data_IF_771248406749
#
_entry.id   IF_771248406749
#
_cell.length_a   1.000
_cell.length_b   1.000
_cell.length_c   1.000
_cell.angle_alpha   90.00
_cell.angle_beta   90.00
_cell.angle_gamma   90.00
#
_symmetry.space_group_name_H-M   'P 1'
#
loop_
_entity.id
_entity.type
_entity.pdbx_description
1 polymer ?
#
# COMPACT_ATOMS: atom_id res chain seq x y z
N UNK A 1 -3.42 12.16 5.91
CA UNK A 1 -3.61 11.31 7.19
C UNK A 1 -2.76 11.40 7.69
N UNK A 2 -3.37 11.50 9.31
CA UNK A 2 -3.05 11.39 10.23
C UNK A 2 -2.25 9.98 10.57
N UNK A 3 -1.14 9.60 11.29
CA UNK A 3 -0.29 8.73 11.29
C UNK A 3 -1.06 7.35 11.99
N UNK A 4 -2.02 7.98 13.19
CA UNK A 4 -2.18 6.49 13.71
C UNK A 4 -3.85 6.31 12.76
N UNK A 5 -4.37 7.61 12.11
CA UNK A 5 -5.47 6.97 11.15
C UNK A 5 -4.63 6.10 9.81
N UNK A 6 -3.11 6.26 9.89
CA UNK A 6 -3.07 5.35 8.66
C UNK A 6 -2.51 4.15 9.57
N UNK A 7 -2.24 3.71 10.67
CA UNK A 7 -1.90 2.42 11.38
C UNK A 7 -3.43 1.71 11.72
N UNK A 8 -4.59 2.38 11.85
CA UNK A 8 -6.03 1.79 11.70
C UNK A 8 -6.17 1.18 10.08
N UNK A 9 -6.37 1.97 9.57
CA UNK A 9 -6.56 1.39 8.00
C UNK A 9 -5.29 0.21 7.70
N UNK A 10 -4.43 0.61 7.75
CA UNK A 10 -3.25 -0.50 7.34
C UNK A 10 -4.01 -2.03 8.30
N UNK A 11 -3.99 -1.88 9.40
CA UNK A 11 -4.50 -3.16 10.50
C UNK A 11 -5.90 -3.72 10.20
N UNK A 12 -6.63 -2.97 9.91
CA UNK A 12 -8.47 -3.26 8.85
C UNK A 12 -7.75 -4.04 7.54
N UNK A 13 -6.98 -3.68 6.72
CA UNK A 13 -6.51 -4.13 5.35
C UNK A 13 -5.85 -5.38 5.32
N UNK A 14 -4.85 -5.08 6.35
CA UNK A 14 -3.88 -6.76 6.52
C UNK A 14 -4.77 -7.67 7.90
N UNK A 15 -5.78 -6.76 8.15
CA UNK A 15 -6.49 -7.88 9.37
C UNK A 15 -5.66 -8.81 10.55
N UNK A 16 -5.76 -9.93 11.01
CA UNK A 16 -5.04 -10.84 11.68
C UNK A 16 -3.88 -11.26 11.41
N UNK A 17 -3.74 -11.19 10.03
CA UNK A 17 -2.49 -11.79 9.49
C UNK A 17 -0.62 -11.42 9.82
N UNK A 18 -0.79 -9.51 9.90
CA UNK A 18 0.13 -9.14 10.78
C UNK A 18 -0.13 -7.70 11.05
N UNK A 19 -0.28 -7.78 12.30
CA UNK A 19 -0.61 -6.49 13.20
C UNK A 19 0.47 -5.17 13.25
N UNK A 20 0.23 -4.08 12.26
CA UNK A 20 1.11 -3.14 12.92
C UNK A 20 1.12 -2.42 14.09
N UNK A 21 2.91 -2.35 14.21
CA UNK A 21 2.76 -2.04 16.00
C UNK A 21 3.44 -0.59 15.30
N UNK A 22 3.46 0.11 16.51
CA UNK A 22 4.09 1.64 16.46
C UNK A 22 5.69 1.74 16.40
N UNK A 23 6.39 0.25 16.77
CA UNK A 23 7.74 0.55 16.71
C UNK A 23 8.26 0.27 15.56
N UNK A 24 7.11 -0.65 13.95
CA UNK A 24 7.63 -0.90 13.21
C UNK A 24 6.94 0.28 11.95
N UNK A 25 6.03 0.69 12.30
CA UNK A 25 4.85 1.96 11.31
C UNK A 25 6.14 3.05 11.43
N UNK A 26 6.32 3.53 12.40
CA UNK A 26 6.99 5.11 13.04
C UNK A 26 8.10 5.49 11.76
N UNK A 27 9.30 4.21 12.59
CA UNK A 27 10.37 4.22 11.52
C UNK A 27 10.42 3.87 9.36
N UNK A 28 9.21 3.31 9.57
CA UNK A 28 9.03 2.96 8.24
C UNK A 28 8.23 4.68 7.45
N UNK A 29 7.50 5.01 8.53
CA UNK A 29 7.11 6.52 8.00
C UNK A 29 8.34 7.55 7.62
N UNK A 30 9.68 7.32 8.64
CA UNK A 30 10.29 8.13 9.35
C UNK A 30 11.39 7.90 7.01
N UNK A 31 11.36 6.64 6.98
CA UNK A 31 12.39 5.92 5.70
C UNK A 31 11.88 6.84 4.78
N UNK A 32 10.46 6.57 4.49
CA UNK A 32 9.39 7.47 3.53
C UNK A 32 9.86 8.51 3.67
N UNK A 33 9.61 9.30 4.41
CA UNK A 33 9.82 10.80 4.57
C UNK A 33 10.91 11.27 4.07
N UNK A 34 12.04 10.72 4.20
CA UNK A 34 13.94 10.64 4.06
C UNK A 34 13.75 10.48 2.96
N UNK A 35 13.62 9.79 2.09
CA UNK A 35 13.51 9.02 0.96
C UNK A 35 12.68 9.95 -0.11
N UNK A 36 11.55 11.24 0.45
CA UNK A 36 10.89 12.22 -0.30
C UNK A 36 9.81 11.49 -1.03
N UNK A 37 9.47 10.29 -0.56
CA UNK A 37 8.10 9.86 -0.95
C UNK A 37 6.55 10.12 -0.42
N UNK A 38 6.95 10.43 0.53
CA UNK A 38 5.72 11.16 1.83
C UNK A 38 6.25 12.49 2.18
N UNK A 39 5.54 13.54 2.51
CA UNK A 39 5.55 14.81 3.28
C UNK A 39 4.79 14.61 4.42
N UNK A 40 4.96 15.29 5.45
CA UNK A 40 4.56 15.30 6.72
C UNK A 40 3.87 17.02 6.67
N UNK A 41 3.25 17.42 7.22
CA UNK A 41 2.78 18.86 7.31
C UNK A 41 2.13 19.10 9.08
N UNK A 42 2.31 19.64 9.80
CA UNK A 42 1.48 20.05 10.87
C UNK A 42 -0.12 20.05 10.63
N UNK A 43 -0.45 19.27 12.01
CA UNK A 43 -2.36 19.27 11.50
C UNK A 43 -3.11 20.66 12.17
N UNK A 44 -3.98 21.03 10.83
CA UNK A 44 -4.31 22.41 10.99
C UNK A 44 -5.42 22.24 12.45
N UNK A 45 -5.85 21.16 12.19
CA UNK A 45 -6.80 20.91 13.42
C UNK A 45 -6.52 19.96 15.44
N UNK A 46 -5.31 19.96 14.80
CA UNK A 46 -4.88 19.18 15.95
C UNK A 46 -3.52 19.70 16.57
N UNK A 47 -2.76 21.13 16.27
CA UNK A 47 -1.70 21.76 16.92
C UNK A 47 -0.57 20.85 16.55
N UNK A 48 1.02 21.61 16.60
CA UNK A 48 2.32 21.73 15.98
C UNK A 48 2.69 20.19 15.99
N UNK A 49 2.06 19.52 17.21
CA UNK A 49 2.53 17.79 17.89
C UNK A 49 2.20 17.19 16.97
N UNK A 50 1.11 17.58 16.29
CA UNK A 50 1.11 16.25 15.77
C UNK A 50 1.05 16.64 13.35
N UNK A 51 1.08 15.63 12.77
CA UNK A 51 0.96 15.45 12.18
C UNK A 51 0.04 15.04 10.27
N UNK A 52 0.14 15.17 9.56
CA UNK A 52 -0.89 14.73 8.49
C UNK A 52 0.51 14.36 7.64
N UNK A 53 0.02 12.74 7.14
CA UNK A 53 1.04 12.63 6.23
C UNK A 53 0.08 12.54 4.62
N UNK A 54 0.96 12.99 3.51
CA UNK A 54 0.86 13.00 2.53
C UNK A 54 1.62 12.78 1.12
N UNK A 55 0.97 11.68 0.12
CA UNK A 55 1.87 10.78 -0.71
C UNK A 55 2.58 11.98 -1.47
N UNK A 56 3.80 12.09 -1.90
CA UNK A 56 4.52 12.77 -2.96
C UNK A 56 4.00 12.34 -4.15
N UNK A 57 4.45 13.13 -5.51
CA UNK A 57 4.17 12.38 -6.65
C UNK A 57 5.35 11.79 -7.45
N UNK A 58 6.62 12.08 -6.70
CA UNK A 58 7.34 10.69 -6.37
C UNK A 58 7.10 9.69 -5.54
N UNK A 59 6.44 9.78 -4.66
CA UNK A 59 6.42 8.37 -3.92
C UNK A 59 4.70 7.52 -4.73
N UNK A 60 4.01 8.67 -5.23
CA UNK A 60 3.18 7.98 -6.27
C UNK A 60 3.68 7.18 -7.15
N UNK A 61 4.67 7.40 -7.96
CA UNK A 61 5.39 7.24 -8.89
C UNK A 61 6.19 5.78 -8.34
N UNK A 62 6.81 5.66 -7.58
CA UNK A 62 7.18 4.44 -6.98
C UNK A 62 6.36 3.38 -6.91
N UNK A 63 5.30 3.73 -5.80
CA UNK A 63 4.06 3.07 -5.26
C UNK A 63 3.42 2.22 -7.15
N UNK A 64 3.06 3.31 -7.93
CA UNK A 64 3.35 2.60 -9.04
C UNK A 64 3.89 1.16 -9.74
N UNK A 65 5.38 2.02 -9.53
CA UNK A 65 6.18 1.17 -10.25
C UNK A 65 6.14 -0.26 -9.61
N UNK A 66 6.09 -0.26 -8.37
CA UNK A 66 6.33 -1.47 -6.83
C UNK A 66 4.79 -2.60 -7.73
N UNK A 67 3.54 -1.68 -7.82
CA UNK A 67 2.44 -2.60 -8.40
C UNK A 67 2.44 -3.19 -9.11
N UNK A 68 3.35 -2.33 -10.32
CA UNK A 68 3.75 -3.32 -11.89
C UNK A 68 4.83 -4.42 -11.71
N UNK A 69 5.97 -3.95 -10.62
CA UNK A 69 6.92 -4.76 -10.29
C UNK A 69 7.00 -5.80 -9.14
N UNK A 70 5.84 -5.85 -8.51
CA UNK A 70 6.17 -6.95 -7.25
C UNK A 70 6.92 -7.76 -7.28
N UNK A 71 7.44 -7.54 -5.45
CA UNK A 71 8.81 -8.59 -5.52
C UNK A 71 8.41 -9.92 -5.71
N UNK A 72 9.16 -10.72 -5.30
CA UNK A 72 8.83 -12.28 -5.52
C UNK A 72 8.00 -12.95 -4.59
N UNK A 73 8.58 -12.00 -3.09
CA UNK A 73 7.95 -13.09 -2.09
C UNK A 73 6.82 -12.03 -1.77
N UNK A 74 6.33 -10.95 -2.32
CA UNK A 74 4.93 -10.08 -2.28
C UNK A 74 3.86 -10.82 -3.14
N UNK A 75 4.12 -11.90 -4.16
CA UNK A 75 3.46 -12.77 -5.53
C UNK A 75 3.31 -14.60 -4.44
N UNK A 76 3.62 -14.65 -3.82
CA UNK A 76 4.58 -16.15 -3.07
C UNK A 76 3.87 -16.22 -1.82
N UNK A 77 3.96 -14.73 -0.65
CA UNK A 77 2.81 -15.07 0.21
C UNK A 77 1.30 -14.17 0.01
N UNK A 78 0.60 -15.67 0.64
CA UNK A 78 -0.86 -15.40 -0.06
C UNK A 78 -1.29 -13.79 1.13
N UNK A 79 -0.83 -13.50 2.08
CA UNK A 79 -1.17 -12.42 2.71
C UNK A 79 -0.98 -11.14 1.91
N UNK A 80 0.58 -10.97 1.71
CA UNK A 80 0.82 -10.26 0.83
C UNK A 80 0.79 -10.30 -0.53
N UNK A 81 0.14 -10.75 -1.22
CA UNK A 81 -0.28 -10.92 -2.72
C UNK A 81 -1.77 -10.14 -2.17
N UNK A 82 -2.52 -10.79 -1.91
CA UNK A 82 -4.14 -9.75 -1.37
C UNK A 82 -3.96 -8.19 -1.00
N UNK A 83 -2.93 -8.08 -0.58
CA UNK A 83 -2.29 -6.67 -0.66
C UNK A 83 -2.58 -5.83 -1.54
N UNK A 84 -1.35 -7.18 -2.57
CA UNK A 84 -0.59 -6.16 -3.69
C UNK A 84 -1.77 -6.13 -4.96
N UNK A 85 -2.90 -7.18 -4.85
CA UNK A 85 -4.22 -7.80 -5.76
C UNK A 85 -5.04 -6.42 -5.57
N UNK A 86 -5.53 -6.04 -4.11
CA UNK A 86 -6.23 -5.43 -3.96
C UNK A 86 -5.92 -3.60 -4.30
N UNK A 87 -4.53 -3.53 -4.55
CA UNK A 87 -3.98 -2.20 -4.77
C UNK A 87 -4.25 -2.21 -6.37
N UNK A 88 -3.92 -3.26 -7.09
CA UNK A 88 -3.78 -3.35 -8.76
C UNK A 88 -4.80 -2.14 -9.11
N UNK A 89 -5.83 -1.72 -8.68
CA UNK A 89 -7.02 -0.73 -8.77
C UNK A 89 -6.54 0.87 -8.98
N UNK A 90 -5.72 0.73 -8.52
CA UNK A 90 -4.91 2.26 -8.69
C UNK A 90 -3.59 2.26 -9.74
N UNK A 91 -3.33 1.24 -10.22
CA UNK A 91 -2.94 1.50 -11.46
C UNK A 91 -3.95 2.16 -12.77
N UNK A 92 -3.72 3.15 -13.32
CA UNK A 92 -4.06 3.64 -14.46
C UNK A 92 -5.03 2.68 -15.29
N UNK A 93 -3.94 1.71 -16.24
CA UNK A 93 -4.45 1.18 -17.21
C UNK A 93 -4.59 -0.10 -16.73
N UNK A 94 -6.26 -0.60 -17.43
CA UNK A 94 -6.65 -1.93 -16.91
C UNK A 94 -6.27 -3.05 -17.20
N UNK A 95 -5.41 -2.94 -18.62
CA UNK A 95 -4.34 -4.02 -18.36
C UNK A 95 -3.13 -4.26 -17.80
N UNK A 96 -3.17 -3.52 -16.78
CA UNK A 96 -2.01 -3.62 -15.91
C UNK A 96 -2.96 -4.28 -14.60
N UNK A 97 -3.78 -4.72 -14.42
CA UNK A 97 -4.79 -5.60 -13.50
C UNK A 97 -4.24 -6.77 -13.67
N UNK A 98 -3.38 -7.15 -13.90
CA UNK A 98 -2.88 -8.79 -13.58
C UNK A 98 -1.95 -9.03 -12.76
N UNK A 99 -2.03 -9.62 -11.94
CA UNK A 99 -1.21 -10.55 -10.96
C UNK A 99 -1.49 -12.35 -11.50
N UNK A 100 -0.22 -12.80 -11.10
CA UNK A 100 0.57 -13.79 -11.30
C UNK A 100 0.86 -14.30 -9.86
N UNK A 101 0.12 -15.32 -9.05
CA UNK A 101 0.00 -16.06 -8.18
C UNK A 101 0.96 -17.13 -8.23
N UNK A 102 2.49 -17.31 -7.50
CA UNK A 102 3.16 -18.54 -7.82
C UNK A 102 2.77 -19.73 -6.50
N UNK A 103 2.48 -20.89 -7.27
CA UNK A 103 2.08 -22.09 -6.31
C UNK A 103 2.84 -23.08 -6.39
N UNK A 104 3.96 -23.61 -5.60
CA UNK A 104 4.36 -25.03 -6.30
C UNK A 104 5.57 -25.23 -7.31
N UNK A 105 5.23 -24.09 -7.95
CA UNK A 105 5.97 -23.89 -9.33
C UNK A 105 4.88 -23.70 -9.83
N UNK A 106 3.76 -23.93 -9.97
CA UNK A 106 2.69 -23.42 -10.98
C UNK A 106 2.43 -22.06 -10.97
N UNK A 107 1.73 -21.56 -11.84
CA UNK A 107 1.30 -19.81 -11.80
C UNK A 107 -0.45 -19.84 -12.25
N UNK A 108 -0.82 -18.93 -10.85
CA UNK A 108 -2.00 -18.92 -11.53
C UNK A 108 -2.39 -17.42 -11.33
N UNK A 109 -2.90 -16.55 -13.04
CA UNK A 109 -2.99 -15.64 -12.68
C UNK A 109 -4.50 -15.22 -12.47
N UNK A 110 -4.58 -14.01 -11.54
CA UNK A 110 -5.20 -13.09 -11.22
C UNK A 110 -5.59 -11.73 -11.83
N UNK A 111 -6.88 -12.04 -12.55
CA UNK A 111 -7.41 -10.40 -12.94
C UNK A 111 -7.94 -9.23 -11.74
N UNK A 112 -7.23 -8.81 -11.70
CA UNK A 112 -8.21 -7.66 -10.61
C UNK A 112 -9.00 -7.16 -11.69
N UNK A 113 -10.24 -7.22 -11.65
CA UNK A 113 -11.41 -6.83 -12.21
C UNK A 113 -11.88 -4.97 -11.60
N UNK A 114 -12.07 -4.28 -12.25
CA UNK A 114 -12.57 -3.19 -11.28
C UNK A 114 -14.56 -3.27 -11.55
N UNK A 115 -14.52 -3.42 -9.99
CA UNK A 115 -15.95 -3.73 -9.90
C UNK A 115 -15.97 -1.82 -9.92
N UNK A 116 -17.02 -1.63 -10.76
CA UNK A 116 -18.11 -0.85 -10.82
C UNK A 116 -19.11 -0.99 -10.34
N UNK A 117 -19.76 -0.36 -9.36
CA UNK A 117 -21.06 0.29 -8.53
C UNK A 117 -21.72 0.82 -8.97
N UNK A 118 -22.26 0.77 -10.16
CA UNK A 118 -23.15 1.88 -10.50
C UNK A 118 -24.75 2.03 -9.38
N UNK A 119 -25.19 3.32 -9.15
CA UNK A 119 -26.01 3.00 -8.07
C UNK A 119 -27.13 3.43 -8.84
#
# INVERSE_FOLDING_TARGET
MPGHELRRRISQLVGYARPVSEGSLYPAINRLAKAGLIERYADPAAGAARYVLSLTAVGRAEMLQRLRKPAEHEITDFTRFFIVLASLSHLPEVAEHRLVFLVDGDYLVVLAARYHYEK
#
